data_IF_506442870617
#
_entry.id   IF_506442870617
#
_cell.length_a   1.000
_cell.length_b   1.000
_cell.length_c   1.000
_cell.angle_alpha   90.00
_cell.angle_beta   90.00
_cell.angle_gamma   90.00
#
_symmetry.space_group_name_H-M   'P 1'
#
loop_
_entity.id
_entity.type
_entity.pdbx_description
1 polymer ?
#
# COMPACT_ATOMS: atom_id res chain seq x y z
N UNK A 1 -1.38 9.57 -17.81
CA UNK A 1 -2.15 8.54 -16.53
C UNK A 1 -3.65 8.46 -16.81
N UNK A 2 -4.31 7.77 -15.91
CA UNK A 2 -5.72 6.93 -16.97
C UNK A 2 -6.39 8.06 -15.57
N UNK A 3 -7.54 8.16 -16.53
CA UNK A 3 -9.10 8.57 -15.23
C UNK A 3 -8.71 8.27 -13.87
N UNK A 4 -8.63 7.44 -13.49
CA UNK A 4 -9.21 6.23 -12.86
C UNK A 4 -7.88 6.64 -11.81
N UNK A 5 -6.89 6.85 -12.10
CA UNK A 5 -5.36 7.41 -11.30
C UNK A 5 -5.79 8.87 -11.08
N UNK A 6 -6.27 9.45 -12.15
CA UNK A 6 -6.15 11.09 -11.55
C UNK A 6 -7.56 10.77 -10.70
N UNK A 7 -8.60 10.58 -10.80
CA UNK A 7 -9.63 10.72 -9.34
C UNK A 7 -9.22 9.75 -8.58
N UNK A 8 -8.27 8.82 -8.34
CA UNK A 8 -7.84 8.43 -6.65
C UNK A 8 -6.14 9.54 -6.51
N UNK A 9 -6.42 9.79 -7.30
CA UNK A 9 -5.07 11.02 -6.17
C UNK A 9 -6.12 12.17 -5.82
N UNK A 10 -6.87 12.93 -6.75
CA UNK A 10 -7.40 13.82 -6.47
C UNK A 10 -8.80 13.38 -5.07
N UNK A 11 -9.09 12.53 -5.31
CA UNK A 11 -9.90 12.12 -3.50
C UNK A 11 -8.74 12.55 -2.81
N UNK A 12 -7.28 11.82 -2.81
CA UNK A 12 -6.04 12.27 -1.85
C UNK A 12 -6.28 13.31 -1.34
N UNK A 13 -6.10 14.43 -2.02
CA UNK A 13 -5.77 15.65 -2.21
C UNK A 13 -6.75 16.40 -1.69
N UNK A 14 -8.27 16.18 -1.73
CA UNK A 14 -9.65 16.65 -1.23
C UNK A 14 -9.48 16.04 -0.02
N UNK A 15 -8.92 15.03 0.82
CA UNK A 15 -9.27 14.74 1.92
C UNK A 15 -8.04 15.75 2.59
N UNK A 16 -6.65 15.42 1.17
CA UNK A 16 -5.85 16.56 2.78
C UNK A 16 -6.26 17.91 3.13
N UNK A 17 -6.85 18.70 1.97
CA UNK A 17 -6.94 19.87 2.00
C UNK A 17 -8.83 20.11 3.28
N UNK A 18 -9.35 19.17 3.29
CA UNK A 18 -10.26 18.76 4.51
C UNK A 18 -9.86 18.70 5.31
N UNK A 19 -8.62 17.62 5.72
CA UNK A 19 -7.62 17.75 7.21
C UNK A 19 -7.74 19.00 7.57
N UNK A 20 -6.81 19.72 6.28
CA UNK A 20 -6.11 20.99 6.86
C UNK A 20 -6.81 22.32 7.23
N UNK A 21 -7.78 22.06 6.59
CA UNK A 21 -9.39 23.33 6.71
C UNK A 21 -9.68 22.79 8.22
N UNK A 22 -9.65 21.58 8.59
CA UNK A 22 -10.56 21.39 10.00
C UNK A 22 -9.53 21.55 10.82
N UNK A 23 -8.27 21.43 11.37
CA UNK A 23 -7.18 21.40 11.80
C UNK A 23 -6.99 22.85 12.52
N UNK A 24 -7.79 24.02 11.87
CA UNK A 24 -8.03 25.46 12.34
C UNK A 24 -7.08 26.15 13.02
N UNK A 25 -5.95 26.29 12.80
CA UNK A 25 -4.74 26.76 13.54
C UNK A 25 -3.49 27.29 12.85
N UNK A 26 -3.30 28.51 12.99
CA UNK A 26 -2.39 29.52 12.13
C UNK A 26 -1.27 29.22 10.88
N UNK A 27 -0.82 30.17 10.83
CA UNK A 27 0.47 30.85 9.89
C UNK A 27 0.85 29.37 8.74
N UNK A 28 1.50 28.45 9.44
CA UNK A 28 2.36 27.04 8.98
C UNK A 28 0.65 26.32 7.66
N UNK A 29 -0.51 26.47 8.44
CA UNK A 29 -1.42 25.69 7.78
C UNK A 29 -1.35 26.36 6.36
N UNK A 30 -1.50 27.88 6.42
CA UNK A 30 -1.76 28.59 4.70
C UNK A 30 -0.51 28.15 3.73
N UNK A 31 0.53 28.20 4.61
CA UNK A 31 1.32 27.47 4.06
C UNK A 31 1.55 26.57 3.19
N UNK A 32 1.29 25.42 3.92
CA UNK A 32 1.36 24.11 3.34
C UNK A 32 -0.05 24.11 2.43
N UNK A 33 -1.19 24.02 2.52
CA UNK A 33 -1.98 24.37 2.09
C UNK A 33 -1.64 25.18 0.46
N UNK A 34 -1.03 26.11 0.38
CA UNK A 34 -0.59 26.73 -0.84
C UNK A 34 0.47 26.09 -1.60
N UNK A 35 1.46 25.14 -0.96
CA UNK A 35 2.35 24.71 -1.19
C UNK A 35 2.24 23.62 -1.90
N UNK A 36 0.53 23.01 -1.53
CA UNK A 36 -0.30 21.79 -2.20
C UNK A 36 -0.83 22.16 -3.53
N UNK A 37 -1.17 22.97 -3.26
CA UNK A 37 -2.00 23.94 -4.39
C UNK A 37 -1.26 24.01 -5.19
N UNK A 38 -0.06 24.49 -4.95
CA UNK A 38 0.97 24.90 -5.68
C UNK A 38 1.66 23.74 -6.83
N UNK A 39 2.18 23.10 -6.15
CA UNK A 39 2.46 21.54 -6.34
C UNK A 39 1.73 20.57 -7.06
N UNK A 40 0.01 20.63 -6.76
CA UNK A 40 -1.30 20.53 -7.90
C UNK A 40 -1.06 21.22 -9.37
N UNK A 41 -1.30 22.28 -9.43
CA UNK A 41 -1.14 23.16 -10.60
C UNK A 41 0.53 23.01 -11.37
N UNK A 42 1.27 22.76 -10.91
CA UNK A 42 2.54 22.16 -11.86
C UNK A 42 2.70 20.89 -12.15
N UNK A 43 2.04 20.15 -10.97
CA UNK A 43 1.70 18.54 -11.96
C UNK A 43 0.30 18.38 -12.81
N UNK A 44 -0.93 19.07 -12.53
CA UNK A 44 -2.11 18.51 -13.23
C UNK A 44 -2.00 19.07 -14.60
N UNK A 45 -2.40 17.72 -15.74
CA UNK A 45 -2.91 17.35 -16.66
C UNK A 45 -4.34 18.05 -16.61
N UNK A 46 -4.98 17.66 -18.02
CA UNK A 46 -6.33 18.23 -18.33
C UNK A 46 -6.81 16.73 -17.13
N UNK A 47 -6.51 15.63 -17.56
CA UNK A 47 -7.03 14.70 -16.57
C UNK A 47 -7.11 14.64 -15.06
N UNK A 48 -6.04 15.39 -14.35
CA UNK A 48 -6.08 15.79 -13.14
C UNK A 48 -7.08 16.49 -12.70
N UNK A 49 -7.30 17.61 -13.70
CA UNK A 49 -8.28 18.72 -13.17
C UNK A 49 -9.64 18.21 -13.38
N UNK A 50 -9.88 17.03 -14.29
CA UNK A 50 -11.50 16.57 -14.75
C UNK A 50 -11.34 15.74 -13.48
N UNK A 51 -11.25 14.96 -12.93
CA UNK A 51 -10.78 13.78 -11.73
C UNK A 51 -10.78 14.79 -10.38
N UNK A 52 -10.55 15.52 -10.50
CA UNK A 52 -10.43 16.79 -8.90
C UNK A 52 -12.04 17.57 -9.30
N UNK A 53 -12.59 17.95 -10.49
CA UNK A 53 -13.98 18.50 -10.75
C UNK A 53 -14.88 17.42 -10.47
N UNK A 54 -14.69 15.94 -10.95
CA UNK A 54 -15.97 15.14 -10.57
C UNK A 54 -15.74 14.30 -8.94
N UNK A 55 -14.81 14.57 -8.33
CA UNK A 55 -14.26 14.29 -7.08
C UNK A 55 -14.87 15.16 -6.37
N UNK A 56 -14.82 16.25 -6.35
CA UNK A 56 -15.02 17.74 -5.79
C UNK A 56 -17.01 18.13 -6.04
N UNK A 57 -17.03 17.80 -6.85
CA UNK A 57 -18.53 17.68 -7.53
C UNK A 57 -19.40 16.66 -6.55
N UNK A 58 -19.31 15.25 -6.50
CA UNK A 58 -19.56 14.34 -5.92
C UNK A 58 -19.92 14.58 -4.47
N UNK A 59 -19.00 15.33 -3.66
CA UNK A 59 -18.36 15.30 -2.57
C UNK A 59 -19.66 16.70 -2.55
N UNK A 60 -19.68 17.54 -3.19
CA UNK A 60 -20.34 18.72 -2.46
C UNK A 60 -21.95 18.20 -2.72
N UNK A 61 -22.30 17.62 -3.98
CA UNK A 61 -23.71 16.90 -3.56
C UNK A 61 -24.05 16.00 -2.60
N UNK A 62 -22.69 15.46 -2.50
CA UNK A 62 -23.16 14.54 -1.19
C UNK A 62 -23.69 15.46 -0.18
N UNK A 63 -22.36 16.50 -0.04
CA UNK A 63 -22.80 17.35 1.24
C UNK A 63 -24.01 17.68 1.32
N UNK A 64 -24.72 18.64 0.28
CA UNK A 64 -26.32 19.49 -0.13
C UNK A 64 -26.87 17.75 0.90
N UNK A 65 -26.97 16.71 0.60
CA UNK A 65 -28.13 15.46 0.80
C UNK A 65 -27.63 15.17 2.28
N UNK A 66 -26.69 15.43 2.74
CA UNK A 66 -25.88 15.34 4.02
C UNK A 66 -24.96 15.69 4.42
N UNK A 67 -24.56 16.28 5.42
CA UNK A 67 -23.83 17.15 5.79
C UNK A 67 -22.76 16.21 6.56
N UNK A 68 -21.64 16.47 5.83
CA UNK A 68 -19.92 15.43 6.50
C UNK A 68 -19.62 16.17 7.65
N UNK A 69 -19.87 14.36 8.27
CA UNK A 69 -19.93 14.62 9.82
C UNK A 69 -17.90 15.17 9.78
N UNK A 70 -18.01 16.45 11.21
CA UNK A 70 -16.12 16.38 11.22
C UNK A 70 -15.50 15.27 11.20
N UNK A 71 -14.30 15.92 10.41
CA UNK A 71 -13.37 14.31 10.45
C UNK A 71 -12.84 14.36 12.43
N UNK A 72 -13.20 15.18 13.10
CA UNK A 72 -13.13 14.94 14.49
C UNK A 72 -14.19 14.25 15.24
N UNK A 73 -14.81 13.48 14.77
CA UNK A 73 -16.00 12.67 15.65
C UNK A 73 -15.82 11.43 14.72
N UNK A 74 -15.45 11.26 13.42
CA UNK A 74 -14.81 9.72 13.07
C UNK A 74 -14.06 8.91 13.99
N UNK A 75 -14.32 7.67 14.01
CA UNK A 75 -13.35 6.47 14.77
C UNK A 75 -12.30 6.24 13.79
N UNK A 76 -11.36 5.91 14.40
CA UNK A 76 -9.91 5.14 13.71
C UNK A 76 -9.97 4.30 12.77
N UNK A 77 -10.96 3.57 13.30
CA UNK A 77 -11.59 1.75 12.95
C UNK A 77 -12.17 1.93 11.06
N UNK A 78 -13.39 2.96 11.39
CA UNK A 78 -14.46 3.68 10.22
C UNK A 78 -13.56 4.64 9.34
N UNK A 79 -12.45 5.34 9.96
CA UNK A 79 -11.65 5.77 8.27
C UNK A 79 -10.77 4.91 7.83
N UNK A 80 -10.54 4.10 8.57
CA UNK A 80 -9.74 3.14 7.94
C UNK A 80 -10.01 2.12 7.16
N UNK A 81 -11.45 1.32 7.34
CA UNK A 81 -12.45 1.08 6.65
C UNK A 81 -13.07 1.35 5.30
N UNK A 82 -13.41 2.74 5.56
CA UNK A 82 -13.81 3.17 4.68
C UNK A 82 -12.88 3.54 3.17
N UNK A 83 -11.56 4.45 4.09
CA UNK A 83 -10.54 4.39 3.35
C UNK A 83 -9.92 3.01 2.24
N UNK A 84 -9.79 1.98 2.77
CA UNK A 84 -9.88 0.53 1.91
C UNK A 84 -10.33 0.07 0.93
N UNK A 85 -12.15 0.68 1.68
CA UNK A 85 -13.25 -0.22 0.69
C UNK A 85 -12.60 0.64 -0.42
N UNK A 86 -12.65 2.37 -0.40
CA UNK A 86 -12.40 3.14 -1.43
C UNK A 86 -11.35 2.64 -2.54
N UNK A 87 -9.81 2.84 -2.08
CA UNK A 87 -8.86 2.23 -2.51
C UNK A 87 -9.21 0.84 -3.19
N UNK A 88 -9.80 -0.41 -2.63
CA UNK A 88 -10.32 -1.36 -3.00
C UNK A 88 -11.24 -1.40 -4.36
N UNK A 89 -11.78 -0.01 -4.46
CA UNK A 89 -12.86 -0.29 -5.52
C UNK A 89 -11.82 0.46 -6.55
N UNK A 90 -11.20 1.54 -6.33
CA UNK A 90 -10.26 2.01 -7.42
C UNK A 90 -9.31 1.11 -8.17
N UNK A 91 -8.48 0.26 -6.75
CA UNK A 91 -8.13 -1.52 -7.73
C UNK A 91 -8.50 -2.20 -8.73
N UNK A 92 -10.18 -2.32 -8.32
CA UNK A 92 -10.66 -3.34 -9.09
C UNK A 92 -11.17 -2.55 -10.36
N UNK A 93 -11.22 -1.65 -10.32
CA UNK A 93 -11.52 -0.53 -11.43
C UNK A 93 -10.02 -0.47 -12.66
N UNK A 94 -8.56 0.07 -11.71
CA UNK A 94 -7.52 -0.46 -12.57
C UNK A 94 -7.31 -2.22 -13.01
N UNK A 95 -7.70 -2.70 -12.21
CA UNK A 95 -7.31 -4.27 -12.68
C UNK A 95 -8.47 -4.68 -14.08
N UNK A 96 -9.32 -3.91 -14.06
CA UNK A 96 -10.48 -4.22 -14.89
C UNK A 96 -9.97 -3.50 -16.36
N UNK A 97 -9.49 -2.25 -15.97
CA UNK A 97 -9.00 -1.52 -17.14
C UNK A 97 -7.93 -2.06 -17.72
N UNK A 98 -6.98 -2.61 -17.04
CA UNK A 98 -5.42 -3.30 -17.64
C UNK A 98 -6.03 -4.83 -17.71
N UNK A 99 -6.99 -5.26 -17.75
CA UNK A 99 -7.09 -6.73 -18.19
C UNK A 99 -7.69 -5.96 -19.63
N UNK A 100 -9.07 -5.79 -19.53
CA UNK A 100 -9.36 -4.82 -20.85
C UNK A 100 -8.55 -4.53 -22.18
N UNK A 101 -7.37 -3.50 -21.51
CA UNK A 101 -6.15 -3.26 -22.38
C UNK A 101 -5.64 -4.53 -23.02
N UNK A 102 -4.98 -5.43 -22.22
CA UNK A 102 -4.01 -6.46 -22.29
C UNK A 102 -4.91 -7.73 -23.66
N UNK A 103 -6.37 -7.45 -23.17
CA UNK A 103 -7.08 -8.45 -24.13
C UNK A 103 -6.99 -7.90 -24.63
N UNK A 104 -7.35 -6.62 -25.62
CA UNK A 104 -7.21 -5.91 -26.84
C UNK A 104 -6.29 -5.51 -27.58
N UNK A 105 -4.96 -5.62 -26.81
CA UNK A 105 -3.42 -5.78 -27.28
C UNK A 105 -3.11 -7.44 -28.00
N UNK A 106 -3.73 -8.54 -27.22
CA UNK A 106 -4.07 -10.00 -28.04
C UNK A 106 -4.92 -10.33 -28.75
N UNK A 107 -5.45 -9.12 -29.11
CA UNK A 107 -6.46 -9.40 -30.64
C UNK A 107 -5.89 -8.58 -31.58
N UNK A 108 -4.80 -7.92 -31.07
CA UNK A 108 -4.11 -7.19 -32.43
C UNK A 108 -4.92 -5.57 -32.71
N UNK A 109 -6.19 -5.18 -31.68
CA UNK A 109 -6.56 -4.02 -32.08
C UNK A 109 -5.55 -2.97 -31.18
N UNK A 110 -5.39 -1.46 -31.91
CA UNK A 110 -5.04 -0.52 -30.66
C UNK A 110 -6.06 -0.51 -29.41
N UNK A 111 -5.48 -0.91 -28.26
CA UNK A 111 -6.56 -0.56 -27.05
C UNK A 111 -7.23 1.19 -27.20
N UNK A 112 -8.58 1.26 -26.75
CA UNK A 112 -8.85 2.22 -26.72
C UNK A 112 -8.80 2.93 -24.96
N UNK A 113 -8.27 1.89 -23.91
CA UNK A 113 -8.28 2.42 -22.72
C UNK A 113 -6.82 2.25 -22.32
N UNK A 114 -6.12 3.92 -22.12
CA UNK A 114 -4.70 3.69 -21.95
C UNK A 114 -4.07 2.67 -20.51
N UNK A 115 -3.13 2.24 -20.57
CA UNK A 115 -2.37 1.21 -19.69
C UNK A 115 -2.38 1.87 -18.21
N UNK A 116 -2.44 1.41 -17.27
CA UNK A 116 -2.37 2.10 -16.07
C UNK A 116 -0.97 1.77 -15.89
N UNK A 117 -0.39 2.87 -15.41
CA UNK A 117 1.24 2.78 -14.75
C UNK A 117 1.58 2.03 -13.65
N UNK A 118 0.19 2.65 -12.50
CA UNK A 118 0.07 2.29 -10.87
C UNK A 118 0.10 0.43 -11.14
N UNK A 119 -0.10 -0.46 -12.39
CA UNK A 119 0.19 -1.54 -12.48
C UNK A 119 1.13 -2.06 -11.93
N UNK A 120 2.29 -1.30 -12.22
CA UNK A 120 3.46 -1.33 -12.21
C UNK A 120 4.51 -1.52 -10.35
N UNK A 121 3.33 -0.88 -10.02
CA UNK A 121 3.86 -0.56 -7.96
C UNK A 121 4.45 -2.41 -7.27
N UNK A 122 3.15 -3.27 -8.33
CA UNK A 122 3.89 -4.56 -7.72
C UNK A 122 4.83 -5.13 -8.28
N UNK A 123 5.74 -4.62 -8.99
CA UNK A 123 6.68 -5.71 -9.29
C UNK A 123 7.89 -5.04 -8.77
N UNK A 124 8.24 -6.11 -7.22
CA UNK A 124 9.16 -5.91 -6.50
C UNK A 124 10.47 -5.61 -7.25
N UNK A 125 10.51 -6.89 -7.95
CA UNK A 125 12.05 -7.00 -8.94
C UNK A 125 12.41 -5.78 -9.73
N UNK A 126 11.51 -5.41 -10.83
CA UNK A 126 11.84 -4.25 -11.38
C UNK A 126 11.77 -2.80 -10.63
N UNK A 127 10.97 -2.67 -9.52
CA UNK A 127 11.14 -1.07 -8.82
C UNK A 127 12.57 -1.29 -7.97
N UNK A 128 12.99 -2.67 -7.45
CA UNK A 128 13.99 -2.54 -6.66
C UNK A 128 15.50 -2.43 -7.51
N UNK A 129 15.48 -3.17 -8.58
CA UNK A 129 16.64 -3.35 -9.78
C UNK A 129 16.61 -1.41 -10.31
N UNK A 130 15.41 -1.14 -10.75
CA UNK A 130 15.26 0.56 -10.90
C UNK A 130 15.37 1.47 -10.13
N UNK A 131 15.74 1.12 -8.87
CA UNK A 131 16.08 1.79 -7.81
C UNK A 131 17.43 1.62 -7.53
N UNK A 132 18.04 0.95 -7.76
CA UNK A 132 19.75 0.60 -7.76
C UNK A 132 19.90 1.13 -8.93
N UNK A 133 19.32 1.28 -10.29
CA UNK A 133 20.19 1.32 -11.47
C UNK A 133 20.19 3.43 -10.98
N UNK A 134 18.83 3.70 -10.37
CA UNK A 134 18.87 5.38 -10.28
C UNK A 134 19.50 5.51 -9.30
N UNK A 135 19.96 4.88 -8.23
CA UNK A 135 20.80 5.51 -7.19
C UNK A 135 22.28 5.25 -7.49
N UNK A 136 22.47 4.21 -8.13
CA UNK A 136 23.76 3.44 -9.08
C UNK A 136 24.91 4.35 -9.68
N UNK A 137 23.95 4.30 -11.02
CA UNK A 137 23.97 5.35 -12.00
C UNK A 137 23.57 5.84 -12.50
N UNK A 138 22.17 6.68 -11.98
CA UNK A 138 21.66 7.45 -12.58
C UNK A 138 20.68 7.39 -13.38
N UNK A 139 20.47 6.17 -13.56
CA UNK A 139 19.73 5.36 -14.78
C UNK A 139 18.06 5.51 -14.66
N UNK A 140 17.02 6.13 -15.11
CA UNK A 140 15.04 5.86 -15.03
C UNK A 140 15.25 4.28 -15.46
N UNK A 141 14.42 3.95 -15.27
CA UNK A 141 14.21 2.65 -15.99
C UNK A 141 12.72 3.48 -16.54
N UNK A 142 13.41 3.33 -18.41
CA UNK A 142 12.35 3.30 -19.19
C UNK A 142 10.36 2.63 -19.19
N UNK A 143 10.44 1.77 -18.42
CA UNK A 143 9.57 0.83 -18.84
C UNK A 143 8.37 0.22 -17.77
N UNK A 144 9.57 0.69 -16.72
CA UNK A 144 8.55 0.26 -15.20
C UNK A 144 9.05 1.71 -14.36
N UNK A 145 8.88 2.79 -14.77
CA UNK A 145 9.48 3.72 -13.94
C UNK A 145 8.36 3.97 -12.46
N UNK A 146 7.13 3.52 -12.31
CA UNK A 146 5.83 3.76 -11.78
C UNK A 146 6.54 2.66 -10.44
N UNK A 147 7.26 1.79 -10.78
CA UNK A 147 7.69 0.44 -9.80
C UNK A 147 8.61 1.01 -8.98
N UNK A 148 9.97 1.53 -9.17
CA UNK A 148 10.66 2.10 -9.08
C UNK A 148 10.28 3.48 -7.68
N UNK A 149 9.31 4.28 -8.01
CA UNK A 149 9.25 5.26 -7.38
C UNK A 149 8.39 4.40 -6.52
N UNK A 150 6.91 3.67 -6.57
CA UNK A 150 6.38 2.89 -5.60
C UNK A 150 7.67 2.16 -4.43
N UNK A 151 8.40 1.64 -4.92
CA UNK A 151 9.85 1.02 -3.88
C UNK A 151 10.28 1.97 -3.09
N UNK A 152 10.76 2.83 -3.56
CA UNK A 152 11.07 4.47 -3.23
C UNK A 152 10.10 4.84 -1.50
N UNK A 153 8.87 5.27 -2.53
CA UNK A 153 7.74 5.92 -1.75
C UNK A 153 7.05 5.09 -0.75
N UNK A 154 6.86 3.95 -0.83
CA UNK A 154 6.90 2.51 0.14
C UNK A 154 7.98 2.41 1.67
N UNK A 155 9.03 2.85 0.93
CA UNK A 155 10.32 2.34 1.74
C UNK A 155 10.42 3.58 2.58
N UNK A 156 10.18 5.07 2.18
CA UNK A 156 10.02 6.23 2.76
C UNK A 156 8.66 6.36 3.71
N UNK A 157 7.34 5.48 3.55
CA UNK A 157 6.02 5.64 4.36
C UNK A 157 6.91 4.75 5.65
N UNK A 158 7.53 3.31 5.05
CA UNK A 158 7.72 2.05 6.17
C UNK A 158 9.01 3.28 6.90
N UNK A 159 9.80 3.89 7.01
CA UNK A 159 10.54 4.29 7.65
C UNK A 159 10.16 5.78 8.59
N UNK A 160 9.17 6.29 7.67
CA UNK A 160 8.13 7.32 8.77
C UNK A 160 7.39 6.92 9.46
N UNK A 161 6.17 6.06 9.03
CA UNK A 161 4.84 5.66 9.45
C UNK A 161 5.01 4.28 10.19
N UNK A 162 6.08 3.42 9.74
CA UNK A 162 6.33 2.08 9.99
C UNK A 162 5.10 1.28 9.29
N UNK A 163 4.86 0.00 9.13
CA UNK A 163 3.74 -0.72 8.21
C UNK A 163 2.24 -0.29 8.47
N UNK A 164 2.75 0.67 8.24
CA UNK A 164 0.44 1.58 8.39
C UNK A 164 0.25 1.50 6.85
N UNK A 165 0.96 1.58 5.95
CA UNK A 165 0.69 1.05 4.48
C UNK A 165 -0.26 0.08 4.34
N UNK A 166 0.38 -1.17 4.85
CA UNK A 166 0.12 -2.65 4.91
C UNK A 166 -1.36 -2.62 5.61
N UNK A 167 -2.34 -1.56 6.73
CA UNK A 167 -3.35 -1.73 7.06
C UNK A 167 -4.00 -0.76 6.95
N UNK A 168 -3.55 0.47 6.28
CA UNK A 168 -4.38 1.74 5.60
C UNK A 168 -4.94 1.75 4.56
N UNK A 169 -3.49 1.57 3.18
CA UNK A 169 -3.59 1.60 1.70
C UNK A 169 -3.87 0.32 1.10
N UNK A 170 -2.69 -0.74 1.84
CA UNK A 170 -2.65 -1.86 1.24
C UNK A 170 -4.42 -3.14 0.14
N UNK A 171 -4.52 -3.14 -0.76
CA UNK A 171 -5.85 -3.79 -0.73
C UNK A 171 -5.61 -5.35 -0.52
N UNK A 172 -4.98 -6.23 -0.73
CA UNK A 172 -4.51 -7.53 -0.36
C UNK A 172 -4.88 -7.39 1.13
N UNK A 173 -4.53 -6.13 2.41
CA UNK A 173 -4.85 -6.28 3.58
C UNK A 173 -6.36 -6.47 4.01
N UNK A 174 -6.90 -5.63 2.71
CA UNK A 174 -8.66 -5.63 2.99
C UNK A 174 -9.28 -6.95 2.44
N UNK A 175 -9.03 -7.63 1.44
CA UNK A 175 -9.31 -8.77 1.19
C UNK A 175 -8.95 -9.93 2.13
N UNK A 176 -7.65 -9.78 2.89
CA UNK A 176 -7.49 -10.47 3.87
C UNK A 176 -8.29 -11.07 5.09
N UNK A 177 -8.75 -9.39 5.77
CA UNK A 177 -9.26 -9.57 6.72
C UNK A 177 -11.13 -9.74 5.91
N UNK A 178 -11.35 -9.37 4.66
CA UNK A 178 -12.88 -9.89 4.27
C UNK A 178 -12.68 -11.61 4.08
N UNK A 179 -11.92 -11.76 3.54
CA UNK A 179 -11.42 -13.58 3.38
C UNK A 179 -11.43 -14.05 5.16
N UNK A 180 -10.94 -13.80 5.95
CA UNK A 180 -10.81 -14.19 7.22
C UNK A 180 -12.45 -14.22 7.75
N UNK A 181 -13.15 -12.71 8.18
CA UNK A 181 -14.05 -12.32 7.96
C UNK A 181 -15.14 -13.21 7.53
N UNK A 182 -15.25 -13.80 6.07
CA UNK A 182 -15.92 -14.71 5.92
C UNK A 182 -15.87 -15.98 6.56
N UNK A 183 -14.70 -16.69 7.01
CA UNK A 183 -14.37 -17.86 6.98
C UNK A 183 -15.60 -18.00 8.89
N UNK A 184 -14.92 -16.71 9.29
CA UNK A 184 -15.41 -16.87 10.41
C UNK A 184 -17.17 -16.57 11.10
N UNK A 185 -17.71 -16.46 10.09
CA UNK A 185 -19.14 -17.05 9.85
C UNK A 185 -19.40 -17.87 9.79
N UNK A 186 -18.87 -18.74 8.90
CA UNK A 186 -18.85 -20.60 8.42
C UNK A 186 -18.09 -20.93 9.29
N UNK A 187 -17.34 -20.85 10.32
CA UNK A 187 -16.39 -21.83 10.60
C UNK A 187 -16.09 -21.11 11.79
N UNK A 188 -16.78 -21.69 13.59
CA UNK A 188 -16.75 -21.14 14.80
C UNK A 188 -15.25 -21.41 15.33
N UNK A 189 -14.35 -20.40 15.97
CA UNK A 189 -13.05 -20.20 16.17
C UNK A 189 -12.03 -19.86 15.66
N UNK A 190 -11.13 -19.57 16.09
CA UNK A 190 -9.86 -19.13 15.70
C UNK A 190 -9.06 -20.02 15.57
N UNK A 191 -8.34 -20.86 14.58
CA UNK A 191 -7.16 -21.79 14.66
C UNK A 191 -6.13 -20.59 14.98
N UNK A 192 -5.40 -21.27 15.88
CA UNK A 192 -4.14 -20.19 16.34
C UNK A 192 -2.82 -21.76 16.45
N UNK A 193 -1.52 -21.01 15.68
CA UNK A 193 -0.72 -21.86 15.08
C UNK A 193 0.23 -22.25 16.54
N UNK A 194 0.66 -23.61 16.87
CA UNK A 194 1.64 -23.39 18.05
C UNK A 194 2.71 -22.82 17.57
N UNK A 195 3.58 -21.98 18.84
CA UNK A 195 4.89 -21.04 19.04
C UNK A 195 5.73 -21.63 17.34
N UNK A 196 5.92 -22.79 17.27
CA UNK A 196 6.99 -23.31 16.26
C UNK A 196 6.61 -22.69 14.88
N UNK A 197 5.32 -23.07 14.82
CA UNK A 197 4.88 -23.26 13.67
C UNK A 197 4.21 -21.37 13.18
N UNK A 198 4.17 -20.60 13.96
CA UNK A 198 3.79 -19.61 13.60
C UNK A 198 5.46 -18.73 13.13
N UNK A 199 6.81 -18.84 14.16
CA UNK A 199 7.76 -18.54 13.72
C UNK A 199 8.31 -19.29 12.10
N UNK A 200 8.06 -20.65 12.06
CA UNK A 200 8.56 -21.14 10.38
C UNK A 200 7.75 -20.41 9.74
N UNK A 201 6.66 -19.99 9.84
CA UNK A 201 5.28 -19.88 8.71
C UNK A 201 6.04 -17.54 8.70
N UNK A 202 6.45 -17.31 9.47
CA UNK A 202 7.31 -15.85 9.50
C UNK A 202 7.95 -15.41 9.18
N UNK A 203 8.92 -16.97 9.19
CA UNK A 203 10.17 -16.85 8.43
C UNK A 203 10.03 -16.79 6.69
N UNK A 204 8.76 -17.46 6.34
CA UNK A 204 8.61 -17.71 4.57
C UNK A 204 8.67 -15.93 4.19
N UNK A 205 8.22 -15.03 4.50
CA UNK A 205 8.12 -13.75 3.80
C UNK A 205 9.47 -13.12 3.89
N UNK A 206 10.85 -13.49 4.84
CA UNK A 206 11.74 -13.10 4.76
C UNK A 206 12.70 -14.34 3.85
N UNK A 207 12.44 -15.75 3.75
CA UNK A 207 13.10 -15.71 2.61
C UNK A 207 12.84 -15.41 1.36
N UNK A 208 11.67 -15.30 1.17
CA UNK A 208 10.99 -14.61 -0.39
C UNK A 208 12.09 -13.77 -0.43
N UNK A 209 11.60 -12.64 0.75
CA UNK A 209 12.34 -11.11 0.32
C UNK A 209 14.04 -11.27 0.65
N UNK A 210 14.45 -12.43 1.16
CA UNK A 210 16.40 -13.03 1.07
C UNK A 210 16.46 -12.87 -0.39
N UNK A 211 15.29 -13.74 -1.49
CA UNK A 211 15.33 -14.13 -1.95
C UNK A 211 15.51 -12.80 -3.67
N UNK A 212 14.49 -12.32 -2.65
CA UNK A 212 14.30 -11.20 -3.98
C UNK A 212 15.38 -9.90 -3.60
N UNK A 213 16.12 -9.67 -2.65
CA UNK A 213 17.66 -8.98 -2.45
C UNK A 213 18.50 -9.90 -2.94
N UNK A 214 18.42 -10.92 -3.18
CA UNK A 214 19.88 -11.74 -3.62
C UNK A 214 19.77 -10.92 -5.29
N UNK A 215 18.42 -11.37 -6.12
CA UNK A 215 18.31 -11.13 -7.37
C UNK A 215 18.95 -9.46 -7.59
N UNK A 216 18.64 -8.58 -6.72
CA UNK A 216 18.59 -6.69 -6.96
C UNK A 216 19.90 -6.58 -6.29
N UNK A 217 20.41 -7.04 -6.16
CA UNK A 217 21.65 -7.12 -5.31
C UNK A 217 23.24 -7.53 -5.66
N UNK A 218 22.92 -8.68 -5.95
CA UNK A 218 23.83 -9.83 -6.45
C UNK A 218 23.89 -10.36 -7.80
N UNK A 219 22.67 -11.02 -8.14
CA UNK A 219 22.70 -11.57 -9.60
C UNK A 219 22.61 -10.86 -10.41
N UNK A 220 22.41 -9.63 -10.78
CA UNK A 220 22.55 -8.60 -11.27
C UNK A 220 23.69 -8.02 -11.67
N UNK A 221 24.52 -7.97 -12.07
CA UNK A 221 25.77 -7.28 -11.98
C UNK A 221 25.89 -5.54 -11.99
N UNK A 222 26.52 -5.22 -11.55
CA UNK A 222 26.30 -3.57 -11.88
C UNK A 222 26.27 -2.79 -13.59
N UNK A 223 27.86 -3.83 -14.35
CA UNK A 223 27.77 -3.68 -15.85
C UNK A 223 26.54 -4.45 -16.86
N UNK A 224 25.85 -4.95 -16.46
CA UNK A 224 25.02 -5.96 -16.64
C UNK A 224 23.42 -4.79 -16.23
N UNK A 225 23.40 -4.25 -15.74
CA UNK A 225 22.40 -3.52 -15.39
C UNK A 225 21.29 -3.12 -16.17
N UNK A 226 22.13 -2.17 -17.15
CA UNK A 226 21.68 -1.54 -18.40
C UNK A 226 21.21 -2.25 -19.56
N UNK A 227 21.92 -3.33 -19.75
CA UNK A 227 21.19 -4.36 -20.40
C UNK A 227 20.01 -5.42 -20.33
N UNK A 228 19.77 -5.54 -18.71
CA UNK A 228 18.68 -6.57 -18.46
C UNK A 228 17.76 -5.22 -18.20
N UNK A 229 17.77 -3.80 -17.93
CA UNK A 229 16.86 -2.81 -18.15
C UNK A 229 15.89 -2.97 -19.32
N UNK A 230 16.83 -3.24 -20.58
CA UNK A 230 16.69 -2.89 -22.26
C UNK A 230 16.10 -4.12 -22.23
N UNK A 231 15.98 -5.79 -21.34
CA UNK A 231 15.58 -7.39 -21.58
C UNK A 231 14.41 -7.01 -22.00
N UNK A 232 14.18 -8.22 -23.06
CA UNK A 232 12.41 -8.47 -23.25
C UNK A 232 11.55 -8.95 -22.12
N UNK A 233 12.54 -9.46 -21.44
CA UNK A 233 11.61 -9.86 -20.24
C UNK A 233 11.19 -9.13 -19.37
N UNK A 234 12.20 -7.90 -19.12
CA UNK A 234 11.96 -7.11 -17.98
C UNK A 234 10.80 -5.74 -18.60
N UNK A 235 11.02 -5.84 -20.14
CA UNK A 235 10.05 -5.29 -20.78
C UNK A 235 8.63 -5.69 -20.32
N UNK A 236 8.67 -6.99 -20.24
CA UNK A 236 7.22 -7.77 -20.29
C UNK A 236 6.59 -8.54 -19.19
N UNK A 237 7.21 -7.71 -18.05
CA UNK A 237 7.35 -8.13 -16.79
C UNK A 237 5.90 -8.07 -16.15
N UNK A 238 4.61 -6.76 -16.50
CA UNK A 238 4.10 -6.79 -16.20
C UNK A 238 3.05 -7.45 -16.87
N UNK A 239 3.05 -8.12 -17.78
CA UNK A 239 2.00 -9.18 -18.85
C UNK A 239 2.31 -10.23 -18.43
N UNK A 240 3.85 -10.39 -17.98
CA UNK A 240 3.77 -12.16 -17.04
C UNK A 240 3.35 -12.45 -16.05
N UNK A 241 3.17 -11.24 -15.15
CA UNK A 241 2.33 -11.56 -14.22
C UNK A 241 1.39 -11.08 -14.09
N UNK A 242 0.24 -10.80 -15.27
CA UNK A 242 -1.02 -10.76 -15.50
C UNK A 242 -1.82 -12.22 -15.71
N UNK A 243 -0.54 -13.04 -17.07
CA UNK A 243 -0.46 -14.06 -17.41
C UNK A 243 -0.92 -15.44 -16.55
N UNK A 244 0.04 -15.09 -15.14
CA UNK A 244 0.13 -16.04 -14.51
C UNK A 244 -1.36 -16.09 -13.68
N UNK A 245 -2.39 -14.74 -13.60
CA UNK A 245 -3.74 -15.40 -13.06
C UNK A 245 -4.58 -15.20 -13.89
N UNK A 246 -4.61 -15.09 -15.59
CA UNK A 246 -5.29 -15.21 -16.46
C UNK A 246 -4.92 -16.89 -17.37
N UNK A 247 -3.95 -17.51 -17.19
CA UNK A 247 -3.82 -18.56 -17.46
C UNK A 247 -3.36 -19.95 -16.55
N UNK A 248 -4.71 -20.06 -15.45
CA UNK A 248 -4.34 -20.69 -14.43
C UNK A 248 -3.80 -21.91 -14.68
N UNK A 249 -2.62 -22.56 -14.90
CA UNK A 249 -1.96 -23.83 -15.05
C UNK A 249 -2.13 -24.54 -13.57
N UNK A 250 -2.27 -25.67 -13.21
CA UNK A 250 -2.22 -26.41 -12.26
C UNK A 250 -1.59 -26.08 -11.02
N UNK A 251 -0.29 -25.98 -10.89
CA UNK A 251 1.06 -25.14 -10.41
C UNK A 251 0.12 -24.05 -9.70
N UNK A 252 0.16 -22.83 -10.76
CA UNK A 252 -0.13 -21.49 -10.46
C UNK A 252 -1.93 -21.45 -9.19
N UNK A 253 -2.70 -22.46 -9.68
CA UNK A 253 -3.84 -22.65 -9.23
C UNK A 253 -3.55 -23.54 -7.42
N UNK A 254 -2.54 -24.14 -7.27
CA UNK A 254 -2.72 -24.31 -6.31
C UNK A 254 -1.89 -23.37 -5.23
N UNK A 255 -0.89 -23.04 -5.52
CA UNK A 255 -0.05 -21.69 -4.86
C UNK A 255 -1.02 -20.69 -4.34
N UNK A 256 -2.20 -20.41 -5.52
CA UNK A 256 -2.69 -19.20 -5.31
C UNK A 256 -4.12 -20.06 -4.65
N UNK A 257 -4.21 -21.04 -4.05
CA UNK A 257 -5.72 -21.97 -3.52
C UNK A 257 -4.58 -21.84 -2.08
N UNK A 258 -2.92 -22.14 -2.08
CA UNK A 258 -2.88 -22.12 -0.82
C UNK A 258 -2.62 -21.06 -0.10
N UNK A 259 -2.06 -19.56 -0.97
CA UNK A 259 -2.63 -18.14 -0.10
C UNK A 259 -4.10 -17.95 0.03
N UNK A 260 -4.72 -18.33 -0.73
CA UNK A 260 -6.06 -17.70 -0.19
C UNK A 260 -6.71 -18.63 0.80
N UNK A 261 -6.24 -19.98 1.08
CA UNK A 261 -6.10 -20.82 2.35
C UNK A 261 -5.53 -20.15 3.95
N UNK A 262 -4.25 -19.69 3.78
CA UNK A 262 -3.39 -19.09 4.59
C UNK A 262 -3.91 -17.69 5.23
N UNK A 263 -4.71 -16.83 3.92
CA UNK A 263 -5.66 -15.79 4.13
C UNK A 263 -6.77 -16.03 5.25
N UNK A 264 -7.62 -16.98 4.73
CA UNK A 264 -8.86 -17.23 5.10
C UNK A 264 -8.66 -18.00 6.91
N UNK A 265 -7.50 -18.75 7.04
CA UNK A 265 -7.39 -19.37 8.25
C UNK A 265 -6.75 -18.24 8.86
N UNK A 266 -6.09 -17.22 8.64
CA UNK A 266 -5.07 -16.70 9.67
C UNK A 266 -5.56 -14.74 9.61
N UNK A 267 -5.76 -13.87 10.43
CA UNK A 267 -5.96 -12.58 10.23
C UNK A 267 -4.80 -12.47 9.59
N UNK A 268 -4.70 -11.19 8.02
CA UNK A 268 -3.84 -10.61 7.49
C UNK A 268 -2.77 -11.73 7.62
N UNK A 269 -3.48 -13.31 7.11
CA UNK A 269 -2.20 -14.56 6.64
C UNK A 269 -1.02 -13.87 5.81
N UNK A 270 -1.25 -13.91 4.71
CA UNK A 270 -0.61 -12.55 3.52
C UNK A 270 0.69 -12.26 3.99
N UNK A 271 -0.48 -11.02 4.32
CA UNK A 271 0.71 -10.24 4.86
C UNK A 271 1.90 -10.16 5.96
N UNK A 272 1.33 -11.14 6.83
CA UNK A 272 2.03 -11.90 7.96
C UNK A 272 3.06 -12.60 7.62
N UNK A 273 2.82 -13.20 7.04
CA UNK A 273 3.84 -14.74 6.23
C UNK A 273 4.20 -15.19 4.97
N UNK A 274 3.44 -14.16 3.80
CA UNK A 274 3.89 -14.89 2.13
C UNK A 274 5.04 -12.83 1.83
N UNK A 275 3.91 -11.95 2.03
CA UNK A 275 4.06 -10.53 1.64
C UNK A 275 5.55 -10.11 1.93
N UNK A 276 6.24 -10.25 0.58
CA UNK A 276 7.85 -9.81 0.51
C UNK A 276 7.64 -8.11 1.12
N UNK A 277 6.86 -6.83 0.33
CA UNK A 277 6.89 -5.95 0.71
C UNK A 277 6.15 -5.82 2.29
N UNK A 278 5.38 -6.94 2.64
CA UNK A 278 5.55 -6.71 4.22
C UNK A 278 6.14 -7.10 4.98
N UNK A 279 7.59 -7.68 4.44
CA UNK A 279 9.24 -8.17 5.10
C UNK A 279 9.29 -7.13 5.14
N UNK A 280 9.41 -6.38 3.85
CA UNK A 280 10.56 -5.19 3.61
C UNK A 280 10.33 -4.00 4.87
N UNK A 281 8.82 -3.51 4.80
CA UNK A 281 8.42 -2.79 5.20
C UNK A 281 8.67 -3.22 6.94
N UNK A 282 8.70 -4.37 7.08
CA UNK A 282 8.64 -4.26 8.56
C UNK A 282 9.99 -4.02 9.25
N UNK A 283 10.87 -4.31 8.44
CA UNK A 283 12.59 -4.21 8.60
C UNK A 283 13.09 -2.82 8.64
N UNK A 284 12.17 -1.90 7.52
CA UNK A 284 12.58 -0.63 7.81
C UNK A 284 11.92 0.45 9.00
N UNK A 285 10.18 -0.80 9.34
CA UNK A 285 9.58 0.07 10.13
C UNK A 285 9.75 -0.37 11.69
N UNK A 286 10.93 -1.32 11.88
CA UNK A 286 11.81 -1.39 13.27
C UNK A 286 12.52 0.18 13.75
N UNK A 287 12.96 1.12 12.48
CA UNK A 287 13.88 2.16 12.23
C UNK A 287 12.82 3.59 12.90
N UNK A 288 11.10 3.25 12.76
CA UNK A 288 10.45 4.19 12.71
C UNK A 288 10.30 4.61 14.40
N UNK A 289 10.51 5.93 14.72
CA UNK A 289 9.96 6.76 16.09
C UNK A 289 8.03 6.05 16.30
N UNK A 290 7.26 6.43 15.22
CA UNK A 290 6.08 6.61 15.59
C UNK A 290 5.90 4.75 15.84
N UNK A 291 5.59 4.46 17.05
CA UNK A 291 4.87 3.48 17.85
C UNK A 291 3.79 3.55 18.38
N UNK A 292 3.10 2.47 18.92
CA UNK A 292 2.03 2.11 19.60
C UNK A 292 2.28 2.04 21.19
N UNK A 293 2.42 3.02 21.62
CA UNK A 293 2.69 3.38 23.23
C UNK A 293 1.83 3.14 24.29
N UNK A 294 1.94 2.57 25.37
CA UNK A 294 0.85 2.34 26.41
C UNK A 294 1.51 3.09 27.30
N UNK A 295 1.01 4.25 28.07
CA UNK A 295 0.82 5.14 29.67
C UNK A 295 0.41 4.23 30.61
N UNK A 296 1.65 3.90 31.39
CA UNK A 296 0.90 3.24 32.74
C UNK A 296 0.45 3.55 33.57
N UNK A 297 0.45 4.82 33.66
CA UNK A 297 -0.31 6.02 35.05
C UNK A 297 -1.76 5.64 34.36
N UNK A 298 -2.16 5.52 32.55
CA UNK A 298 -3.71 5.58 32.24
C UNK A 298 -4.16 4.27 32.51
N UNK A 299 -3.08 3.02 32.42
CA UNK A 299 -3.87 2.00 32.18
C UNK A 299 -4.25 1.12 33.10
N UNK A 300 -5.83 0.54 32.50
CA UNK A 300 -6.51 -0.66 33.97
C UNK A 300 -5.48 -1.61 34.64
N UNK A 301 -4.32 -2.26 33.27
CA UNK A 301 -3.79 -3.42 33.69
C UNK A 301 -2.59 -3.23 35.04
N UNK A 302 -2.13 -1.68 34.71
CA UNK A 302 -1.01 -1.08 35.81
C UNK A 302 -1.77 -0.73 36.22
N UNK A 303 -2.80 -0.56 37.07
CA UNK A 303 -3.57 0.19 37.90
C UNK A 303 -4.12 -1.27 38.83
N UNK A 304 -3.96 -2.18 38.42
CA UNK A 304 -4.00 -3.46 39.33
C UNK A 304 -5.19 -4.49 38.83
N UNK A 305 -5.92 -3.75 37.37
CA UNK A 305 -6.76 -4.92 36.93
C UNK A 305 -6.26 -5.93 35.59
N UNK A 306 -7.28 -6.68 35.60
CA UNK A 306 -7.02 -7.80 34.47
C UNK A 306 -7.59 -7.46 32.93
N UNK A 307 -6.34 -6.97 32.55
CA UNK A 307 -6.80 -6.66 31.33
C UNK A 307 -5.96 -6.35 30.12
N UNK A 308 -6.35 -7.14 28.83
CA UNK A 308 -5.68 -7.85 27.98
C UNK A 308 -6.54 -7.00 26.65
N UNK A 309 -7.34 -6.59 26.67
CA UNK A 309 -8.36 -6.39 25.53
C UNK A 309 -7.44 -5.62 24.65
N UNK A 310 -6.30 -5.11 24.40
CA UNK A 310 -5.74 -4.28 23.21
C UNK A 310 -4.92 -5.70 22.95
N UNK A 311 -4.55 -6.47 23.49
CA UNK A 311 -3.84 -8.02 23.02
C UNK A 311 -4.65 -8.82 21.97
N UNK A 312 -6.29 -8.97 22.50
CA UNK A 312 -7.16 -9.98 22.24
C UNK A 312 -7.85 -9.42 20.69
N UNK A 313 -7.87 -7.57 20.83
CA UNK A 313 -7.97 -7.10 19.51
C UNK A 313 -6.98 -6.62 18.47
N UNK A 314 -5.64 -7.21 19.06
CA UNK A 314 -4.55 -7.24 17.63
C UNK A 314 -4.68 -8.60 17.00
N UNK A 315 -4.66 -8.00 15.73
CA UNK A 315 -4.84 -8.88 14.60
C UNK A 315 -3.39 -9.89 14.51
N UNK A 316 -2.16 -9.76 14.77
CA UNK A 316 -1.30 -9.76 14.65
C UNK A 316 -1.12 -10.99 16.15
N UNK A 317 -2.00 -10.47 17.42
CA UNK A 317 -1.73 -11.42 18.53
C UNK A 317 -0.47 -11.07 19.28
N UNK A 318 -0.21 -9.57 18.87
CA UNK A 318 0.82 -9.12 19.90
C UNK A 318 0.47 -9.39 21.26
N UNK A 319 0.95 -8.96 22.49
CA UNK A 319 0.88 -9.29 23.41
C UNK A 319 1.64 -7.51 24.23
N UNK A 320 0.41 -6.83 23.42
CA UNK A 320 0.40 -5.62 23.61
C UNK A 320 0.17 -4.59 25.32
N UNK A 321 -0.82 -5.67 25.82
CA UNK A 321 -0.74 -5.53 27.83
C UNK A 321 0.44 -5.39 28.04
N UNK A 322 1.41 -6.39 27.60
CA UNK A 322 2.69 -6.64 28.27
C UNK A 322 4.17 -5.34 28.05
N UNK A 323 3.83 -4.61 27.03
CA UNK A 323 4.61 -3.72 26.25
C UNK A 323 4.65 -2.24 26.23
N UNK A 324 5.55 -1.25 27.05
CA UNK A 324 5.31 0.27 26.96
C UNK A 324 5.48 0.82 25.67
N UNK A 325 5.96 0.05 24.64
CA UNK A 325 5.94 0.73 23.07
C UNK A 325 6.23 -0.73 22.39
N UNK A 326 5.52 -1.10 21.56
CA UNK A 326 5.02 -2.04 20.86
C UNK A 326 6.76 -2.07 19.57
N UNK A 327 7.48 -3.02 19.89
CA UNK A 327 8.42 -3.18 19.08
C UNK A 327 8.31 -4.38 18.49
N UNK A 328 7.24 -4.30 17.63
CA UNK A 328 7.13 -6.16 16.63
C UNK A 328 7.50 -5.90 15.64
N UNK A 329 7.88 -6.43 14.47
CA UNK A 329 7.84 -7.04 12.62
C UNK A 329 6.89 -6.91 12.62
N UNK A 330 5.36 -7.36 13.24
CA UNK A 330 4.36 -7.79 12.81
C UNK A 330 3.23 -6.83 13.40
N UNK A 331 3.69 -5.45 13.55
CA UNK A 331 2.93 -4.54 13.96
C UNK A 331 2.72 -3.48 13.00
N UNK A 332 1.47 -3.84 12.42
CA UNK A 332 1.05 -2.81 11.28
C UNK A 332 0.18 -1.64 11.48
N UNK A 333 0.62 -1.19 12.95
CA UNK A 333 -0.26 0.17 13.13
C UNK A 333 -1.66 0.38 12.54
N UNK A 334 -2.80 -0.44 13.03
CA UNK A 334 -3.66 -0.73 12.21
C UNK A 334 -4.81 -0.01 13.33
N UNK A 335 -3.78 0.16 14.96
CA UNK A 335 -4.71 0.95 15.67
C UNK A 335 -6.15 0.04 16.12
N UNK A 336 -6.29 -1.10 15.37
CA UNK A 336 -7.42 -1.86 16.02
C UNK A 336 -7.38 -2.07 17.86
N UNK A 337 -6.39 -2.16 18.46
CA UNK A 337 -5.53 -2.04 20.04
C UNK A 337 -6.09 -0.69 20.57
N UNK A 338 -5.98 0.19 20.32
CA UNK A 338 -6.27 1.51 20.59
C UNK A 338 -7.60 1.80 20.57
N UNK A 339 -8.39 1.29 19.60
CA UNK A 339 -10.35 1.76 19.66
C UNK A 339 -10.50 0.60 20.52
N UNK A 340 -9.77 -0.60 20.91
CA UNK A 340 -10.34 -1.91 22.08
C UNK A 340 -10.21 -1.67 23.20
N UNK A 341 -8.86 -0.54 23.75
CA UNK A 341 -8.93 0.15 24.79
C UNK A 341 -9.86 0.94 25.53
N UNK A 342 -10.58 0.61 26.76
CA UNK A 342 -11.56 1.35 27.45
C UNK A 342 -11.00 2.37 27.90
N UNK A 343 -9.97 2.80 28.17
CA UNK A 343 -9.45 4.11 28.35
C UNK A 343 -8.90 5.07 26.81
N UNK A 344 -9.05 4.48 25.63
CA UNK A 344 -8.47 5.28 24.49
C UNK A 344 -7.23 5.61 24.02
N UNK A 345 -7.30 6.45 23.44
CA UNK A 345 -6.28 7.29 23.27
C UNK A 345 -5.42 7.89 24.72
N UNK A 346 -5.94 7.54 25.84
CA UNK A 346 -5.80 8.34 27.20
C UNK A 346 -4.58 7.50 27.57
N UNK A 347 -4.89 6.05 27.58
CA UNK A 347 -3.99 5.32 27.96
C UNK A 347 -3.05 4.47 26.87
N UNK A 348 -3.74 4.22 25.61
CA UNK A 348 -2.73 3.41 24.35
C UNK A 348 -3.08 4.25 22.98
N UNK A 349 -1.66 5.05 22.47
CA UNK A 349 -1.60 6.21 21.31
C UNK A 349 -0.69 5.70 20.39
N UNK A 350 -0.46 6.26 18.89
CA UNK A 350 0.65 6.32 18.21
C UNK A 350 1.34 7.51 18.14
N UNK A 351 2.33 7.07 18.47
CA UNK A 351 3.35 8.53 18.76
C UNK A 351 4.57 8.02 19.13
N UNK A 352 5.37 8.98 18.47
CA UNK A 352 7.03 9.06 19.89
C UNK A 352 6.62 9.37 21.21
N UNK A 353 7.70 9.40 21.62
CA UNK A 353 7.80 9.25 23.05
C UNK A 353 7.29 10.75 23.82
N UNK A 354 7.32 11.64 22.96
CA UNK A 354 7.29 13.16 23.28
C UNK A 354 5.51 13.80 22.43
N UNK A 355 5.53 12.90 21.25
CA UNK A 355 4.47 13.72 20.34
C UNK A 355 2.98 12.01 20.14
N UNK A 356 2.33 12.61 20.31
CA UNK A 356 0.76 11.91 20.30
C UNK A 356 0.61 12.12 18.78
N UNK A 357 0.74 11.13 17.52
CA UNK A 357 0.34 11.27 16.60
C UNK A 357 -1.90 10.85 16.11
N UNK A 358 -2.48 11.51 16.13
CA UNK A 358 -3.70 11.27 15.67
C UNK A 358 -4.01 10.48 14.45
N UNK A 359 -5.16 9.68 14.61
CA UNK A 359 -5.24 8.27 13.56
C UNK A 359 -5.44 9.59 12.03
N UNK A 360 -5.84 10.73 12.00
CA UNK A 360 -6.03 11.42 10.46
C UNK A 360 -4.81 11.92 10.15
N UNK A 361 -4.11 12.37 11.08
CA UNK A 361 -2.77 12.84 10.62
C UNK A 361 -2.17 11.65 9.80
N UNK A 362 -1.88 10.54 10.90
CA UNK A 362 -1.44 9.54 10.17
C UNK A 362 -2.21 9.19 8.61
N UNK A 363 -3.60 8.91 8.68
CA UNK A 363 -4.03 9.37 7.27
C UNK A 363 -3.89 10.19 5.82
N UNK A 364 -3.34 11.80 6.76
CA UNK A 364 -2.88 12.58 5.93
C UNK A 364 -1.45 12.18 5.49
N UNK A 365 -0.73 11.89 6.46
CA UNK A 365 0.99 11.64 6.23
C UNK A 365 0.67 10.29 4.85
N UNK A 366 -0.01 8.83 5.04
CA UNK A 366 0.10 8.27 4.46
C UNK A 366 -0.55 8.77 2.69
N UNK A 367 -1.83 9.33 2.47
CA UNK A 367 -2.24 10.41 1.48
C UNK A 367 -0.99 11.44 0.78
N UNK A 368 -0.69 11.79 1.70
CA UNK A 368 0.89 13.38 1.12
C UNK A 368 2.23 12.40 0.51
N UNK A 369 2.42 10.89 1.16
CA UNK A 369 3.34 10.08 0.49
C UNK A 369 2.81 9.18 -0.56
N UNK A 370 2.00 8.50 -0.14
CA UNK A 370 1.53 7.54 -1.31
C UNK A 370 0.83 8.28 -2.86
N UNK A 371 0.44 9.20 -2.48
CA UNK A 371 -0.56 10.40 -3.66
C UNK A 371 -0.02 10.96 -3.75
N UNK A 372 0.35 12.29 -3.31
CA UNK A 372 1.38 13.32 -3.56
C UNK A 372 2.49 12.90 -4.02
N UNK A 373 3.62 12.43 -3.72
CA UNK A 373 4.93 12.13 -3.96
C UNK A 373 4.74 11.51 -5.57
N UNK A 374 4.21 10.52 -6.15
CA UNK A 374 3.91 9.61 -6.85
C UNK A 374 3.69 10.49 -8.17
N UNK A 375 2.27 11.85 -7.73
CA UNK A 375 2.00 12.72 -8.58
C UNK A 375 3.11 14.10 -9.03
N UNK A 376 4.50 14.32 -8.29
CA UNK A 376 5.02 14.78 -8.00
C UNK A 376 6.07 14.19 -8.90
N UNK A 377 6.71 13.07 -8.88
CA UNK A 377 7.09 12.12 -10.09
C UNK A 377 6.73 12.20 -11.18
N UNK A 378 5.43 12.75 -11.75
CA UNK A 378 4.45 12.69 -12.69
C UNK A 378 4.94 13.77 -13.52
N UNK A 379 4.11 14.99 -12.84
CA UNK A 379 4.34 15.96 -13.23
C UNK A 379 5.78 17.10 -13.48
N UNK A 380 6.65 16.36 -12.54
CA UNK A 380 7.76 17.32 -12.37
C UNK A 380 9.04 16.96 -13.30
N UNK A 381 9.23 14.90 -12.77
CA UNK A 381 10.19 14.35 -13.02
C UNK A 381 9.97 13.88 -14.39
N UNK A 382 8.66 13.52 -15.20
CA UNK A 382 8.37 12.82 -16.14
C UNK A 382 8.81 11.00 -16.05
N UNK A 383 9.05 10.98 -14.81
CA UNK A 383 9.27 9.26 -13.70
C UNK A 383 8.45 8.78 -13.86
N UNK A 384 7.20 8.60 -14.41
CA UNK A 384 6.17 7.75 -14.13
C UNK A 384 5.56 6.73 -15.14
N UNK A 385 5.23 7.79 -16.52
CA UNK A 385 5.03 6.86 -17.58
C UNK A 385 5.73 5.78 -17.67
N UNK A 386 4.92 4.37 -18.10
CA UNK A 386 6.21 3.38 -19.23
C UNK A 386 6.33 3.85 -20.49
N UNK A 387 7.25 4.10 -20.93
CA UNK A 387 8.05 4.55 -22.30
C UNK A 387 8.25 2.96 -23.56
N UNK A 388 8.08 2.41 -23.34
CA UNK A 388 7.17 1.28 -24.20
C UNK A 388 6.32 1.17 -24.84
N UNK A 389 6.78 1.20 -26.36
CA UNK A 389 6.14 1.52 -27.39
C UNK A 389 5.08 0.25 -27.52
N UNK A 390 3.67 0.80 -28.11
CA UNK A 390 2.72 -0.33 -27.96
C UNK A 390 2.83 -1.24 -29.16
N UNK A 391 3.81 -0.88 -30.23
CA UNK A 391 4.28 -2.49 -31.15
C UNK A 391 5.47 -3.17 -30.63
N UNK A 392 6.10 -2.81 -29.54
CA UNK A 392 6.54 -3.76 -28.38
C UNK A 392 5.86 -4.79 -27.72
N UNK A 393 4.97 -3.70 -27.55
CA UNK A 393 3.92 -4.26 -25.73
C UNK A 393 3.28 -5.83 -26.99
N UNK A 394 2.93 -5.49 -28.39
CA UNK A 394 1.94 -6.63 -29.07
C UNK A 394 3.08 -7.00 -29.07
N UNK A 395 4.24 -7.54 -29.53
CA UNK A 395 5.49 -8.48 -30.35
C UNK A 395 5.86 -9.27 -29.05
N UNK A 396 6.00 -8.35 -27.92
CA UNK A 396 6.06 -9.04 -26.27
C UNK A 396 5.39 -9.73 -25.67
N UNK A 397 3.98 -9.47 -26.11
CA UNK A 397 2.79 -10.26 -25.59
C UNK A 397 2.70 -11.82 -26.48
N UNK A 398 2.92 -11.74 -27.27
CA UNK A 398 3.22 -13.30 -28.36
C UNK A 398 4.09 -13.72 -28.18
N UNK A 399 5.11 -13.13 -27.68
CA UNK A 399 6.75 -13.91 -27.52
C UNK A 399 6.41 -14.60 -25.97
N UNK A 400 5.20 -14.22 -25.06
CA UNK A 400 5.24 -14.18 -23.78
C UNK A 400 5.66 -15.51 -23.16
N UNK A 401 5.41 -16.41 -23.33
CA UNK A 401 5.44 -18.37 -23.29
C UNK A 401 6.89 -18.36 -23.34
N UNK A 402 7.52 -17.83 -24.19
CA UNK A 402 8.94 -18.25 -24.52
C UNK A 402 9.90 -17.38 -23.94
N UNK A 403 9.69 -16.24 -23.13
CA UNK A 403 10.86 -15.25 -22.28
C UNK A 403 10.93 -15.99 -20.91
N UNK A 404 11.88 -16.40 -20.60
CA UNK A 404 12.58 -16.93 -20.09
C UNK A 404 14.10 -16.43 -19.29
N UNK A 405 14.32 -15.94 -18.20
CA UNK A 405 15.36 -15.26 -17.56
C UNK A 405 16.50 -16.05 -18.18
#
# INVERSE_FOLDING_TARGET
MSLIEAMTMAAGLVYLVLLAWQARSGWPWRLALGLLLMLWLLAADSLLWLGLGLVAGALALWHQRRPLPALEALDSQWLRGRTRQLLLLCWGLVTLQYGLHIWQLGQGMVPWLVRPDVADGFLPIAGGLGLRAWLGQGLVDPHHPAATVTVLVLSLSALLLGRAFCAWFCPLGLVGEWLHGLRSRWIAGEWTPPRWLDVVLRGQKFVVLGFLLFIILLAVPSAALPGYLTSPYHQAADMKMGAFFFNLTLISGLCLGWVLLLTASFRQGFCRYLCPYGAWLALLGLLTPLRIRRDPARCLRSAGHDCDKCSRACPSRIQVHQLIAVRSLECTSCLSCVAACPRRADALHLGTPHRRLSPRRLLGLLCLLLLVLPLLSHGLLDIWVSQTPLTDRHDLLQRLPWLNH
#
